data_IF_001187484386
#
_entry.id   IF_001187484386
#
_cell.length_a   1.000
_cell.length_b   1.000
_cell.length_c   1.000
_cell.angle_alpha   90.00
_cell.angle_beta   90.00
_cell.angle_gamma   90.00
#
_symmetry.space_group_name_H-M   'P 1'
#
loop_
_entity.id
_entity.type
_entity.pdbx_description
1 polymer ?
#
# COMPACT_ATOMS: atom_id res chain seq x y z
N UNK A 1 -8.95 23.26 -1.67
CA UNK A 1 -8.46 22.23 -2.24
C UNK A 1 -9.01 20.50 -0.94
N UNK A 2 -9.23 21.18 0.33
CA UNK A 2 -10.05 19.39 0.95
C UNK A 2 -10.89 19.20 0.74
N UNK A 3 -12.11 19.87 -0.38
CA UNK A 3 -13.42 18.97 -0.65
C UNK A 3 -13.30 18.27 -2.36
N UNK A 4 -12.05 18.35 -3.12
CA UNK A 4 -12.52 17.92 -4.51
C UNK A 4 -11.97 16.42 -3.92
N UNK A 5 -11.26 15.74 -3.75
CA UNK A 5 -11.24 14.44 -2.98
C UNK A 5 -12.56 13.57 -2.66
N UNK A 6 -13.58 14.79 -1.69
CA UNK A 6 -14.59 14.29 -1.20
C UNK A 6 -15.72 13.88 -2.47
N UNK A 7 -15.73 15.32 -3.45
CA UNK A 7 -16.48 15.19 -4.47
C UNK A 7 -16.46 14.00 -5.60
N UNK A 8 -14.72 13.62 -5.84
CA UNK A 8 -14.52 12.43 -6.23
C UNK A 8 -14.70 11.19 -5.80
N UNK A 9 -14.91 10.70 -4.74
CA UNK A 9 -15.32 9.80 -3.67
C UNK A 9 -16.75 9.59 -4.05
N UNK A 10 -17.91 10.47 -3.84
CA UNK A 10 -19.17 10.87 -3.93
C UNK A 10 -19.57 10.51 -5.11
N UNK A 11 -18.73 10.50 -6.11
CA UNK A 11 -19.56 10.87 -7.62
C UNK A 11 -18.83 9.10 -8.19
N UNK A 12 -17.80 8.75 -7.60
CA UNK A 12 -17.43 7.43 -7.99
C UNK A 12 -18.52 6.44 -7.52
N UNK A 13 -18.42 6.38 -6.15
CA UNK A 13 -19.22 5.42 -5.56
C UNK A 13 -21.17 5.87 -5.76
N UNK A 14 -21.55 6.91 -5.98
CA UNK A 14 -22.71 7.03 -6.60
C UNK A 14 -22.55 5.90 -8.17
N UNK A 15 -21.68 6.32 -9.26
CA UNK A 15 -21.87 5.78 -10.05
C UNK A 15 -21.20 3.82 -10.08
N UNK A 16 -20.54 3.77 -9.04
CA UNK A 16 -20.43 2.09 -8.53
C UNK A 16 -21.69 1.09 -8.42
N UNK A 17 -22.40 2.66 -7.07
CA UNK A 17 -23.81 1.63 -6.85
C UNK A 17 -24.95 1.59 -7.72
N UNK A 18 -25.26 3.30 -8.84
CA UNK A 18 -25.77 2.67 -9.89
C UNK A 18 -26.09 1.55 -10.89
N UNK A 19 -24.56 1.23 -11.22
CA UNK A 19 -23.88 0.46 -11.97
C UNK A 19 -23.92 -1.05 -11.79
N UNK A 20 -24.61 -1.10 -10.23
CA UNK A 20 -24.67 -2.47 -9.75
C UNK A 20 -23.82 -3.00 -8.84
N UNK A 21 -22.87 -2.34 -8.16
CA UNK A 21 -21.64 -2.85 -6.98
C UNK A 21 -22.30 -2.22 -6.07
N UNK A 22 -21.78 -2.99 -5.29
CA UNK A 22 -22.49 -3.19 -3.43
C UNK A 22 -21.75 -3.16 -2.50
N UNK A 23 -21.81 -1.81 -2.34
CA UNK A 23 -20.40 -1.32 -0.95
C UNK A 23 -20.43 -2.36 0.12
N UNK A 24 -19.05 -2.47 0.93
CA UNK A 24 -18.95 -3.00 1.62
C UNK A 24 -19.64 -2.50 2.98
N UNK A 25 -19.95 -3.24 4.17
CA UNK A 25 -20.79 -2.73 5.63
C UNK A 25 -19.14 -2.39 6.21
N UNK A 26 -18.61 -3.81 6.28
CA UNK A 26 -17.54 -2.83 7.26
C UNK A 26 -16.11 -2.23 6.66
N UNK A 27 -16.13 -1.88 5.06
CA UNK A 27 -15.07 -1.36 4.88
C UNK A 27 -15.73 -0.94 3.38
N UNK A 28 -16.80 0.68 3.72
CA UNK A 28 -17.03 1.83 2.92
C UNK A 28 -15.98 1.81 1.91
N UNK A 29 -14.76 1.51 1.75
CA UNK A 29 -14.49 1.75 0.75
C UNK A 29 -14.14 0.47 -0.50
N UNK A 30 -14.67 -0.58 -0.40
CA UNK A 30 -14.48 -1.98 -0.89
C UNK A 30 -16.17 -1.84 -1.56
N UNK A 31 -15.88 -2.08 -3.22
CA UNK A 31 -17.29 -2.55 -3.80
C UNK A 31 -17.31 -3.85 -4.34
N UNK A 32 -18.47 -4.80 -4.79
CA UNK A 32 -18.78 -5.63 -4.96
C UNK A 32 -19.75 -5.75 -6.24
N UNK A 33 -19.53 -6.03 -7.57
CA UNK A 33 -20.46 -6.69 -8.24
C UNK A 33 -20.29 -7.82 -8.78
N UNK A 34 -21.78 -8.87 -8.47
CA UNK A 34 -21.28 -10.44 -8.79
C UNK A 34 -22.39 -10.47 -9.71
N UNK A 35 -22.10 -11.51 -11.03
CA UNK A 35 -23.25 -11.92 -12.05
C UNK A 35 -23.13 -13.63 -12.06
N UNK A 36 -24.00 -14.11 -11.27
CA UNK A 36 -23.50 -15.32 -11.55
C UNK A 36 -22.79 -16.38 -10.99
N UNK A 37 -21.59 -16.87 -11.60
CA UNK A 37 -20.21 -17.42 -11.60
C UNK A 37 -19.19 -16.61 -11.79
N UNK A 38 -19.58 -15.07 -11.84
CA UNK A 38 -18.10 -14.05 -12.01
C UNK A 38 -18.65 -13.02 -10.97
N UNK A 39 -17.31 -12.34 -10.77
CA UNK A 39 -17.27 -11.13 -10.38
C UNK A 39 -16.34 -10.04 -10.33
N UNK A 40 -16.95 -8.96 -10.15
CA UNK A 40 -15.63 -7.89 -9.90
C UNK A 40 -15.65 -7.48 -8.33
N UNK A 41 -14.48 -7.40 -7.81
CA UNK A 41 -14.10 -5.87 -6.78
C UNK A 41 -13.56 -4.69 -6.75
N UNK A 42 -13.72 -4.16 -6.28
CA UNK A 42 -13.30 -2.79 -6.22
C UNK A 42 -12.16 -2.14 -5.19
N UNK A 43 -11.36 -2.27 -4.56
CA UNK A 43 -10.74 -1.51 -3.73
C UNK A 43 -10.54 0.27 -3.45
N UNK A 44 -11.42 1.00 -3.02
CA UNK A 44 -10.81 2.71 -3.50
C UNK A 44 -9.77 3.25 -2.07
N UNK A 45 -8.87 3.43 -2.66
CA UNK A 45 -7.77 4.44 -1.96
C UNK A 45 -7.70 5.46 -2.82
N UNK A 46 -7.87 7.00 -2.12
CA UNK A 46 -7.66 8.12 -2.89
C UNK A 46 -8.38 8.43 -3.93
N UNK A 47 -7.25 8.53 -4.85
CA UNK A 47 -7.80 8.66 -6.20
C UNK A 47 -7.08 7.27 -7.34
N UNK A 48 -6.83 5.84 -6.37
CA UNK A 48 -6.78 4.83 -7.02
C UNK A 48 -7.73 4.27 -6.93
N UNK A 49 -8.30 2.88 -7.78
CA UNK A 49 -8.86 1.96 -7.78
C UNK A 49 -7.86 0.76 -8.36
N UNK A 50 -8.00 -0.49 -6.83
CA UNK A 50 -7.70 -1.94 -7.02
C UNK A 50 -8.91 -2.45 -7.11
N UNK A 51 -8.60 -3.57 -8.21
CA UNK A 51 -9.55 -4.18 -8.46
C UNK A 51 -9.22 -5.50 -8.99
N UNK A 52 -10.21 -6.43 -8.71
CA UNK A 52 -9.55 -7.97 -9.14
C UNK A 52 -11.19 -8.57 -9.95
N UNK A 53 -11.12 -9.63 -10.98
CA UNK A 53 -11.89 -9.86 -11.41
C UNK A 53 -11.30 -11.70 -11.52
N UNK A 54 -12.87 -12.42 -12.03
CA UNK A 54 -12.42 -13.93 -12.22
C UNK A 54 -12.48 -14.61 -13.36
N UNK A 55 -12.33 -13.20 -14.33
CA UNK A 55 -11.82 -13.37 -15.52
C UNK A 55 -11.62 -12.17 -16.72
N UNK A 56 -10.51 -12.19 -17.58
CA UNK A 56 -9.86 -11.07 -18.14
C UNK A 56 -11.16 -10.46 -18.81
N UNK A 57 -11.89 -11.02 -19.34
CA UNK A 57 -13.05 -10.03 -20.17
C UNK A 57 -13.55 -9.41 -19.45
N UNK A 58 -14.00 -9.49 -18.25
CA UNK A 58 -14.50 -9.14 -17.40
C UNK A 58 -13.70 -7.50 -16.59
N UNK A 59 -12.78 -8.08 -16.66
CA UNK A 59 -11.50 -7.24 -16.11
C UNK A 59 -11.65 -5.65 -17.25
N UNK A 60 -11.62 -5.89 -18.20
CA UNK A 60 -11.75 -5.09 -19.76
C UNK A 60 -12.70 -4.05 -19.73
N UNK A 61 -14.04 -4.80 -19.27
CA UNK A 61 -15.21 -4.33 -19.56
C UNK A 61 -15.02 -3.19 -18.12
N UNK A 62 -14.54 -3.68 -17.42
CA UNK A 62 -14.61 -2.73 -16.14
C UNK A 62 -13.81 -1.86 -16.38
N UNK A 63 -12.71 -2.26 -17.43
CA UNK A 63 -11.41 -1.03 -17.18
C UNK A 63 -12.09 0.28 -18.46
N UNK A 64 -12.94 -0.01 -19.41
CA UNK A 64 -13.99 0.20 -20.33
C UNK A 64 -14.89 1.23 -19.85
N UNK A 65 -15.59 0.69 -18.42
CA UNK A 65 -16.67 1.43 -18.05
C UNK A 65 -15.66 2.62 -17.16
N UNK A 66 -14.75 2.46 -16.68
CA UNK A 66 -14.42 3.59 -15.48
C UNK A 66 -13.75 4.37 -16.47
N UNK A 67 -13.30 4.48 -17.89
CA UNK A 67 -12.25 4.98 -18.33
C UNK A 67 -13.47 5.92 -19.58
N UNK A 68 -14.69 5.36 -19.67
CA UNK A 68 -15.41 6.38 -20.61
C UNK A 68 -16.15 7.34 -19.22
N UNK A 69 -16.21 6.75 -18.00
CA UNK A 69 -16.73 7.81 -16.91
C UNK A 69 -15.78 8.90 -16.16
N UNK A 70 -14.48 8.71 -15.94
CA UNK A 70 -13.63 8.78 -15.39
C UNK A 70 -12.46 9.15 -16.22
N UNK A 71 -11.95 10.27 -16.19
CA UNK A 71 -10.33 10.05 -16.36
C UNK A 71 -9.37 9.92 -15.74
N UNK A 72 -8.84 8.46 -16.32
CA UNK A 72 -8.39 7.58 -15.49
C UNK A 72 -7.30 6.47 -16.78
N UNK A 73 -6.35 6.30 -16.24
CA UNK A 73 -5.46 5.51 -17.03
C UNK A 73 -5.29 3.85 -16.02
N UNK A 74 -5.37 2.64 -16.37
CA UNK A 74 -4.58 1.51 -16.32
C UNK A 74 -3.22 1.79 -16.13
N UNK A 75 -2.77 1.17 -14.99
CA UNK A 75 -1.30 0.81 -14.67
C UNK A 75 -1.22 -0.26 -15.04
N UNK A 76 -1.77 -1.14 -15.24
CA UNK A 76 -1.15 -2.71 -15.47
C UNK A 76 -1.88 -3.63 -14.18
N UNK A 77 -1.28 -4.44 -13.53
CA UNK A 77 -0.89 -5.43 -13.53
C UNK A 77 -0.39 -4.71 -11.76
N UNK A 78 -1.09 -5.21 -10.70
CA UNK A 78 -0.78 -4.68 -9.45
C UNK A 78 0.47 -5.21 -8.83
N UNK A 79 1.53 -4.45 -9.02
CA UNK A 79 2.97 -4.52 -8.95
C UNK A 79 3.40 -4.32 -7.72
N UNK A 80 2.67 -2.92 -6.95
CA UNK A 80 3.27 -2.09 -5.89
C UNK A 80 2.10 -0.87 -5.41
N UNK A 81 1.39 -1.58 -3.92
CA UNK A 81 0.38 -0.55 -3.54
C UNK A 81 0.79 -0.21 -1.46
N UNK A 82 0.82 0.80 -1.46
CA UNK A 82 0.60 1.38 -0.08
C UNK A 82 2.06 0.31 0.37
N UNK A 83 3.01 0.96 -0.26
CA UNK A 83 4.12 0.85 0.44
C UNK A 83 4.41 -1.00 0.67
N UNK A 84 4.11 -1.62 -0.30
CA UNK A 84 4.08 -3.45 -0.28
C UNK A 84 4.47 -3.58 -2.11
N UNK A 85 5.47 -4.08 -1.87
CA UNK A 85 5.76 -5.22 -3.49
C UNK A 85 4.94 -6.44 -3.36
N UNK A 86 3.98 -6.46 -4.55
CA UNK A 86 3.34 -7.33 -4.78
C UNK A 86 3.46 -8.21 -5.85
N UNK A 87 4.15 -9.25 -6.27
CA UNK A 87 3.81 -10.48 -7.43
C UNK A 87 2.95 -11.13 -7.30
N UNK A 88 2.21 -11.72 -8.03
CA UNK A 88 1.19 -12.24 -8.57
C UNK A 88 1.66 -13.61 -9.71
N UNK A 89 1.50 -14.80 -9.04
CA UNK A 89 2.36 -16.30 -9.89
C UNK A 89 0.59 -16.81 -10.04
N UNK A 90 1.25 -17.84 -10.82
CA UNK A 90 0.44 -19.27 -11.03
C UNK A 90 0.48 -20.09 -9.57
N UNK A 91 1.04 -19.68 -8.65
CA UNK A 91 1.36 -20.82 -7.15
C UNK A 91 0.65 -19.49 -5.97
N UNK A 92 0.22 -18.11 -6.35
CA UNK A 92 -0.86 -17.51 -5.72
C UNK A 92 -0.48 -15.93 -5.82
N UNK A 93 -0.36 -15.03 -4.40
CA UNK A 93 0.27 -13.66 -4.62
C UNK A 93 1.09 -13.83 -3.39
N UNK A 94 2.59 -13.08 -3.24
CA UNK A 94 3.37 -12.70 -2.66
C UNK A 94 3.32 -11.28 -2.57
N UNK A 95 3.45 -10.99 -1.19
CA UNK A 95 3.67 -9.84 -0.32
C UNK A 95 4.68 -9.19 0.37
N UNK A 96 5.38 -8.13 0.40
CA UNK A 96 6.44 -7.97 0.72
C UNK A 96 7.04 -6.39 0.80
N UNK A 97 7.80 -6.19 1.99
CA UNK A 97 8.15 -5.00 2.19
C UNK A 97 9.75 -4.63 1.53
N UNK A 98 10.45 -5.53 0.76
CA UNK A 98 12.00 -5.64 0.51
C UNK A 98 12.52 -4.41 -0.11
N UNK A 99 11.97 -3.19 -0.70
CA UNK A 99 12.27 -2.23 -1.04
C UNK A 99 12.14 -1.31 -0.29
N UNK A 100 11.24 -1.52 1.13
CA UNK A 100 11.08 -0.50 1.81
C UNK A 100 12.05 -0.79 3.27
N UNK A 101 12.35 -2.41 3.08
CA UNK A 101 13.39 -2.23 4.19
C UNK A 101 14.76 -2.09 3.56
N UNK A 102 14.96 -2.37 2.41
CA UNK A 102 16.51 -2.02 1.65
C UNK A 102 16.73 -0.23 1.72
N UNK A 103 15.79 0.19 1.50
CA UNK A 103 15.54 1.48 1.37
C UNK A 103 15.56 2.51 3.03
N UNK A 104 15.75 2.13 4.22
CA UNK A 104 15.64 2.02 5.53
C UNK A 104 17.06 1.59 5.95
N UNK A 105 17.65 0.66 5.46
CA UNK A 105 19.17 0.43 5.61
C UNK A 105 19.96 1.13 5.11
N UNK A 106 19.57 1.50 3.64
CA UNK A 106 20.71 2.82 3.06
C UNK A 106 20.23 3.95 3.56
N UNK A 107 18.86 4.38 4.35
CA UNK A 107 18.93 5.15 4.83
C UNK A 107 19.76 6.17 6.17
N UNK A 108 19.41 4.97 6.46
CA UNK A 108 20.43 5.09 8.32
C UNK A 108 21.93 4.64 7.89
N UNK A 109 22.12 4.46 6.63
CA UNK A 109 24.14 4.21 6.89
C UNK A 109 24.67 2.51 6.71
N UNK A 110 23.22 1.71 7.27
CA UNK A 110 23.65 0.34 7.60
C UNK A 110 23.99 -0.71 6.75
N UNK A 111 24.28 -0.24 5.49
CA UNK A 111 24.82 -1.16 4.15
C UNK A 111 26.11 -1.90 4.49
N UNK A 112 26.58 -1.61 5.19
CA UNK A 112 27.87 -2.56 5.22
C UNK A 112 27.89 -2.89 6.88
N UNK A 113 26.73 -2.25 7.92
CA UNK A 113 27.00 -2.72 9.18
C UNK A 113 27.20 -4.33 9.54
N UNK A 114 27.77 -4.64 9.92
CA UNK A 114 27.90 -5.79 10.82
C UNK A 114 26.21 -6.52 11.24
N UNK A 115 25.86 -7.87 11.03
CA UNK A 115 24.70 -8.72 11.80
C UNK A 115 24.39 -8.80 12.94
N UNK A 116 23.77 -8.41 13.55
CA UNK A 116 23.88 -8.56 15.56
C UNK A 116 22.52 -9.46 15.90
N UNK A 117 23.15 -10.38 16.29
CA UNK A 117 22.00 -11.93 16.47
C UNK A 117 20.88 -11.31 17.96
N UNK A 118 21.49 -10.08 18.60
CA UNK A 118 20.46 -9.63 19.51
C UNK A 118 20.54 -8.06 19.57
N UNK A 119 19.67 -7.32 19.71
CA UNK A 119 19.61 -5.75 19.64
C UNK A 119 20.78 -5.13 21.26
N UNK A 120 20.96 -5.76 22.04
CA UNK A 120 21.73 -5.36 23.04
C UNK A 120 22.63 -6.92 23.70
N UNK A 121 23.56 -6.82 23.87
CA UNK A 121 24.22 -8.08 24.75
C UNK A 121 23.32 -7.59 26.55
N UNK A 122 23.25 -9.18 27.00
CA UNK A 122 23.04 -8.74 28.02
C UNK A 122 23.22 -8.00 29.10
N UNK A 123 24.64 -7.78 29.44
CA UNK A 123 25.54 -6.98 30.42
C UNK A 123 25.74 -6.11 30.16
N UNK A 124 25.01 -5.16 28.86
CA UNK A 124 25.77 -3.86 28.25
C UNK A 124 24.93 -3.15 29.10
N UNK A 125 26.03 -2.19 29.57
CA UNK A 125 25.46 -1.11 30.27
C UNK A 125 25.67 0.70 29.84
N UNK A 126 24.92 0.94 29.24
CA UNK A 126 24.83 2.34 28.46
C UNK A 126 25.34 3.56 29.59
N UNK A 127 26.20 4.24 29.73
CA UNK A 127 26.98 5.43 30.62
C UNK A 127 26.92 6.26 29.81
N UNK A 128 26.85 7.67 30.18
CA UNK A 128 26.91 8.79 29.58
C UNK A 128 28.49 8.80 29.12
N UNK A 129 28.44 9.27 27.43
CA UNK A 129 29.70 9.33 26.39
C UNK A 129 30.22 11.07 26.34
N UNK A 130 30.27 11.46 27.91
CA UNK A 130 31.11 12.87 27.40
C UNK A 130 32.01 13.17 25.97
N UNK A 131 32.99 12.02 25.97
CA UNK A 131 33.57 12.56 24.73
C UNK A 131 33.04 12.06 23.59
N UNK A 132 31.66 11.56 23.35
CA UNK A 132 31.31 11.05 22.17
C UNK A 132 31.13 12.29 20.85
N UNK A 133 31.49 11.51 19.77
CA UNK A 133 30.43 12.45 19.21
C UNK A 133 29.14 12.63 19.00
N UNK A 134 28.83 14.33 18.37
CA UNK A 134 27.58 14.74 18.04
C UNK A 134 26.74 13.71 17.34
N UNK A 135 25.77 12.99 17.39
CA UNK A 135 24.60 12.38 16.77
C UNK A 135 23.60 13.68 15.89
N UNK A 136 23.65 13.03 14.64
CA UNK A 136 22.26 13.92 14.14
C UNK A 136 21.10 13.24 14.58
N UNK A 137 20.38 14.52 15.73
CA UNK A 137 19.52 14.06 16.56
C UNK A 137 17.96 13.90 15.65
N UNK A 138 17.89 14.58 14.09
CA UNK A 138 16.84 14.29 13.41
C UNK A 138 16.87 12.91 12.70
N UNK A 139 18.07 12.33 12.16
CA UNK A 139 18.34 10.92 11.64
C UNK A 139 18.13 9.91 13.07
N UNK A 140 18.51 10.23 13.80
CA UNK A 140 18.17 9.47 15.52
C UNK A 140 16.91 9.02 15.60
N UNK A 141 16.09 10.41 15.71
CA UNK A 141 14.50 10.28 15.93
C UNK A 141 13.75 9.44 15.00
N UNK A 142 14.53 9.81 13.29
CA UNK A 142 13.51 8.85 12.61
C UNK A 142 13.75 7.73 12.61
N UNK A 143 14.55 7.17 12.98
CA UNK A 143 15.25 5.84 13.35
C UNK A 143 14.43 5.17 14.59
N UNK A 144 14.59 5.81 15.31
CA UNK A 144 13.08 5.55 16.35
C UNK A 144 12.10 5.27 16.02
N UNK A 145 11.23 6.35 15.60
CA UNK A 145 9.83 5.93 15.37
C UNK A 145 9.69 4.92 13.72
N UNK A 146 10.45 4.45 13.29
CA UNK A 146 10.69 3.66 12.51
C UNK A 146 10.63 1.88 13.25
N UNK A 147 10.96 1.73 14.03
CA UNK A 147 11.52 0.65 15.05
C UNK A 147 10.60 0.24 16.62
N UNK A 148 9.69 1.58 16.43
CA UNK A 148 8.62 1.78 17.77
C UNK A 148 7.33 0.87 17.44
N UNK A 149 7.02 0.62 16.34
CA UNK A 149 5.67 -0.64 15.57
C UNK A 149 6.18 -2.00 15.46
#
# INVERSE_FOLDING_TARGET
MKQAPRAWYDRLTTYLTEHGFKRGFVDTTFFIRKDKNSFVVAQIYVDDIVFGTTNNSLAHYFIDEMKAMFEMSMVGELTYFLGLQVKQTDFGIYINQAKYARNLVKRFGLDNAAHAKTPMAANTKLTNDPSGESVDVTLYRSMSVVFDY
#
